data_IF_791839008508
#
_entry.id   IF_791839008508
#
_cell.length_a   1.000
_cell.length_b   1.000
_cell.length_c   1.000
_cell.angle_alpha   90.00
_cell.angle_beta   90.00
_cell.angle_gamma   90.00
#
_symmetry.space_group_name_H-M   'P 1'
#
loop_
_entity.id
_entity.type
_entity.pdbx_description
1 polymer ?
#
# COMPACT_ATOMS: atom_id res chain seq x y z
N UNK A 1 7.39 5.85 4.00
CA UNK A 1 6.99 5.22 2.84
C UNK A 1 6.55 6.65 1.73
N UNK A 2 6.39 7.27 1.91
CA UNK A 2 5.64 8.88 0.72
C UNK A 2 6.95 9.33 0.52
N UNK A 3 7.97 8.79 -0.61
CA UNK A 3 9.52 9.64 -0.63
C UNK A 3 8.70 10.87 -1.77
N UNK A 4 9.85 12.11 -1.81
CA UNK A 4 9.49 13.18 -2.23
C UNK A 4 9.38 12.53 -4.38
N UNK A 5 10.19 11.56 -4.46
CA UNK A 5 10.63 11.12 -6.16
C UNK A 5 9.31 10.64 -6.57
N UNK A 6 8.32 10.23 -5.99
CA UNK A 6 7.31 10.29 -6.72
C UNK A 6 6.21 10.77 -6.55
N UNK A 7 6.12 11.95 -5.70
CA UNK A 7 5.02 13.08 -6.12
C UNK A 7 4.89 13.21 -7.83
N UNK A 8 5.65 13.73 -8.74
CA UNK A 8 5.58 13.98 -10.65
C UNK A 8 4.92 13.13 -10.58
N UNK A 9 4.91 11.36 -10.74
CA UNK A 9 4.47 10.54 -10.97
C UNK A 9 3.02 10.23 -10.61
N UNK A 10 2.88 10.59 -9.28
CA UNK A 10 1.80 10.26 -8.50
C UNK A 10 0.46 11.60 -8.63
N UNK A 11 0.83 12.47 -8.82
CA UNK A 11 -0.08 13.79 -9.80
C UNK A 11 -0.25 13.42 -11.16
N UNK A 12 0.49 12.95 -12.35
CA UNK A 12 -0.10 12.45 -13.47
C UNK A 12 -1.14 11.56 -13.52
N UNK A 13 -0.89 10.21 -12.61
CA UNK A 13 -1.94 9.31 -11.99
C UNK A 13 -3.14 10.20 -12.17
N UNK A 14 -3.18 10.47 -10.38
CA UNK A 14 -4.52 11.14 -10.03
C UNK A 14 -4.69 11.87 -10.96
N UNK A 15 -4.36 12.96 -11.34
CA UNK A 15 -5.12 13.77 -12.45
C UNK A 15 -5.96 12.85 -13.29
N UNK A 16 -5.32 11.53 -14.25
CA UNK A 16 -6.01 10.32 -15.00
C UNK A 16 -6.98 10.29 -14.25
N UNK A 17 -7.21 9.49 -12.94
CA UNK A 17 -8.25 9.17 -11.97
C UNK A 17 -9.29 10.35 -11.86
N UNK A 18 -8.80 11.39 -11.54
CA UNK A 18 -9.92 12.74 -11.56
C UNK A 18 -11.11 12.76 -12.26
N UNK A 19 -9.77 12.43 -13.82
CA UNK A 19 -10.53 12.73 -15.49
C UNK A 19 -11.81 11.78 -14.95
N UNK A 20 -11.37 10.50 -14.75
CA UNK A 20 -12.58 9.36 -14.74
C UNK A 20 -13.44 9.57 -13.52
N UNK A 21 -13.54 10.25 -13.15
CA UNK A 21 -14.19 10.27 -12.16
C UNK A 21 -13.92 9.62 -10.69
N UNK A 22 -13.39 9.66 -10.56
CA UNK A 22 -12.35 8.23 -8.89
C UNK A 22 -11.80 8.85 -8.26
N UNK A 23 -11.80 10.19 -8.09
CA UNK A 23 -11.45 10.90 -7.06
C UNK A 23 -12.00 12.44 -7.55
N UNK A 24 -12.72 13.08 -6.43
CA UNK A 24 -12.89 14.32 -6.27
C UNK A 24 -11.34 15.30 -5.64
N UNK A 25 -10.33 14.43 -5.17
CA UNK A 25 -9.61 15.00 -4.75
C UNK A 25 -8.45 16.49 -5.51
N UNK A 26 -8.38 16.99 -5.11
CA UNK A 26 -7.83 18.25 -6.07
C UNK A 26 -6.05 18.19 -6.03
N UNK A 27 -5.52 16.61 -6.76
CA UNK A 27 -4.19 16.06 -6.44
C UNK A 27 -2.79 17.26 -6.96
N UNK A 28 -3.07 18.36 -7.62
CA UNK A 28 -2.10 19.34 -7.53
C UNK A 28 -1.80 20.11 -6.33
N UNK A 29 -2.70 20.27 -5.32
CA UNK A 29 -2.92 20.88 -4.55
C UNK A 29 -2.04 20.25 -3.07
N UNK A 30 -2.19 18.48 -3.20
CA UNK A 30 -1.68 17.48 -2.21
C UNK A 30 -0.19 17.45 -2.61
N UNK A 31 0.39 16.84 -1.24
CA UNK A 31 1.68 16.34 -1.17
C UNK A 31 1.70 15.62 -0.27
N UNK A 32 3.48 14.62 -0.37
CA UNK A 32 3.52 13.77 0.52
C UNK A 32 2.75 13.13 0.84
N UNK A 33 2.31 12.46 2.14
CA UNK A 33 1.22 11.44 2.61
C UNK A 33 -0.28 11.43 1.97
N UNK A 34 -0.35 13.02 2.28
CA UNK A 34 -1.60 13.04 1.49
C UNK A 34 -2.07 13.05 -0.18
N UNK A 35 -1.35 13.25 -0.79
CA UNK A 35 -1.27 13.08 -1.96
C UNK A 35 -0.92 11.31 -2.22
N UNK A 36 0.15 10.90 -1.39
CA UNK A 36 -0.44 8.86 -2.18
C UNK A 36 -1.60 8.29 -1.21
N UNK A 37 -2.34 9.30 0.29
CA UNK A 37 -3.58 8.55 0.13
C UNK A 37 -4.55 8.70 -0.78
N UNK A 38 -4.84 9.55 -1.04
CA UNK A 38 -5.70 10.11 -2.57
C UNK A 38 -5.80 9.38 -3.75
N UNK A 39 -4.28 8.97 -4.10
CA UNK A 39 -3.87 8.55 -5.16
C UNK A 39 -4.64 6.74 -4.90
N UNK A 40 -4.16 6.64 -4.06
CA UNK A 40 -4.21 5.14 -3.23
C UNK A 40 -5.81 4.77 -3.35
N UNK A 41 -7.03 5.74 -2.63
CA UNK A 41 -8.31 5.55 -2.92
C UNK A 41 -8.93 5.48 -4.37
N UNK A 42 -8.24 6.76 -5.19
CA UNK A 42 -8.93 6.87 -6.26
C UNK A 42 -9.16 5.21 -7.09
N UNK A 43 -7.40 4.47 -6.65
CA UNK A 43 -6.84 3.06 -7.40
C UNK A 43 -7.95 2.08 -6.77
N UNK A 44 -8.44 2.53 -5.53
CA UNK A 44 -8.93 1.31 -4.36
C UNK A 44 -10.90 1.71 -5.09
N UNK A 45 -10.97 2.73 -5.83
CA UNK A 45 -12.61 3.19 -6.48
C UNK A 45 -12.55 2.74 -7.66
N UNK A 46 -11.24 2.66 -8.11
CA UNK A 46 -11.54 2.06 -9.41
C UNK A 46 -11.53 0.51 -9.43
N UNK A 47 -11.34 -0.21 -8.27
CA UNK A 47 -11.14 -1.59 -8.81
C UNK A 47 -12.50 -2.00 -8.42
N UNK A 48 -13.23 -1.66 -7.33
CA UNK A 48 -14.35 -1.61 -6.61
C UNK A 48 -15.58 -1.05 -8.19
N UNK A 49 -15.15 -0.12 -8.62
CA UNK A 49 -15.85 -0.04 -9.86
C UNK A 49 -15.87 -1.03 -11.03
N UNK A 50 -14.67 -1.74 -11.08
CA UNK A 50 -14.82 -2.65 -12.11
C UNK A 50 -15.33 -3.99 -11.26
N UNK A 51 -15.78 -4.08 -10.23
CA UNK A 51 -16.58 -5.50 -9.38
C UNK A 51 -15.04 -6.48 -8.65
N UNK A 52 -13.42 -5.63 -8.85
CA UNK A 52 -12.86 -6.47 -8.20
C UNK A 52 -12.71 -6.34 -6.64
N UNK A 53 -12.45 -7.09 -5.93
CA UNK A 53 -12.08 -6.50 -4.54
C UNK A 53 -11.16 -5.65 -3.91
N UNK A 54 -11.52 -5.40 -2.91
CA UNK A 54 -10.65 -4.01 -2.69
C UNK A 54 -9.86 -4.29 -1.50
N UNK A 55 -10.30 -5.47 -1.10
CA UNK A 55 -9.40 -5.79 0.27
C UNK A 55 -8.89 -7.25 -0.13
N UNK A 56 -8.14 -7.82 0.72
CA UNK A 56 -8.07 -8.95 1.07
C UNK A 56 -8.52 -10.04 1.54
N UNK A 57 -9.50 -9.52 2.17
CA UNK A 57 -10.64 -10.01 2.82
C UNK A 57 -11.60 -10.49 2.37
N UNK A 58 -12.04 -9.72 1.06
CA UNK A 58 -12.83 -10.06 0.08
C UNK A 58 -12.47 -10.83 -0.87
N UNK A 59 -11.37 -11.60 -0.60
CA UNK A 59 -10.76 -12.63 -1.45
C UNK A 59 -11.00 -13.83 -1.38
N UNK A 60 -11.84 -14.58 -1.92
CA UNK A 60 -12.26 -16.25 -1.65
C UNK A 60 -11.13 -17.20 -1.00
N UNK A 61 -11.17 -17.50 -0.14
CA UNK A 61 -9.97 -18.50 0.68
C UNK A 61 -8.93 -17.76 1.32
N UNK A 62 -9.29 -16.32 1.32
CA UNK A 62 -8.52 -16.08 2.10
C UNK A 62 -8.39 -15.65 3.81
N UNK A 63 -7.15 -15.83 4.38
CA UNK A 63 -7.19 -16.31 5.79
C UNK A 63 -5.84 -15.23 6.70
N UNK A 64 -6.32 -15.66 7.85
CA UNK A 64 -4.77 -15.02 8.69
C UNK A 64 -3.78 -15.58 8.27
N UNK A 65 -3.61 -16.70 7.73
CA UNK A 65 -2.97 -17.97 8.03
C UNK A 65 -1.71 -17.47 6.50
N UNK A 66 -2.20 -16.45 5.64
CA UNK A 66 -1.96 -16.12 4.87
C UNK A 66 -0.99 -14.76 5.04
N UNK A 67 -1.46 -13.97 5.81
CA UNK A 67 -0.80 -13.02 6.83
C UNK A 67 0.61 -13.60 7.39
N UNK A 68 0.34 -14.63 8.09
CA UNK A 68 1.22 -15.67 8.91
C UNK A 68 2.67 -16.17 7.87
N UNK A 69 1.58 -16.43 6.95
CA UNK A 69 2.98 -17.41 6.00
C UNK A 69 4.18 -16.59 5.29
N UNK A 70 3.59 -15.05 5.31
CA UNK A 70 3.72 -14.22 3.82
C UNK A 70 5.20 -13.11 5.28
N UNK A 71 4.67 -13.48 6.47
CA UNK A 71 5.71 -12.24 7.09
C UNK A 71 6.84 -13.41 7.86
N UNK A 72 6.31 -15.01 7.99
CA UNK A 72 7.36 -15.83 8.17
C UNK A 72 8.69 -16.14 6.81
N UNK A 73 7.54 -16.21 5.79
CA UNK A 73 9.01 -16.04 4.31
C UNK A 73 9.54 -14.46 4.17
N UNK A 74 8.90 -13.43 4.64
CA UNK A 74 10.07 -12.47 4.52
C UNK A 74 11.01 -12.49 5.76
N UNK A 75 10.76 -12.72 6.61
CA UNK A 75 11.99 -12.84 7.68
C UNK A 75 13.06 -14.16 7.11
N UNK A 76 12.97 -14.81 6.31
CA UNK A 76 13.73 -15.77 5.81
C UNK A 76 15.33 -15.49 4.76
N UNK A 77 16.40 -15.58 5.93
CA UNK A 77 17.64 -15.57 5.50
C UNK A 77 17.73 -15.21 4.31
N UNK A 78 17.12 -16.20 3.53
CA UNK A 78 17.74 -16.34 1.84
C UNK A 78 17.05 -14.84 0.99
N UNK A 79 16.28 -14.15 2.17
CA UNK A 79 15.91 -12.86 0.96
C UNK A 79 15.96 -11.99 1.97
N UNK A 80 17.13 -11.93 2.77
CA UNK A 80 17.72 -10.97 3.64
C UNK A 80 18.19 -9.43 2.95
N UNK A 81 18.78 -10.21 1.45
CA UNK A 81 19.91 -9.16 0.77
C UNK A 81 18.85 -8.23 -0.36
N UNK A 82 16.97 -8.97 -0.67
CA UNK A 82 15.96 -8.61 -1.24
C UNK A 82 15.58 -7.63 -0.04
N UNK A 83 15.35 -7.68 0.78
CA UNK A 83 14.53 -6.66 2.02
C UNK A 83 15.47 -5.26 2.30
N UNK A 84 16.91 -5.88 1.95
CA UNK A 84 17.76 -4.43 2.61
C UNK A 84 18.14 -3.73 1.42
N UNK A 85 17.65 -4.18 -0.43
CA UNK A 85 17.57 -3.10 -1.66
C UNK A 85 16.38 -3.21 -1.91
N UNK A 86 14.97 -3.05 -0.73
CA UNK A 86 13.73 -2.62 -1.04
C UNK A 86 13.63 -1.06 -0.98
N UNK A 87 13.07 -0.10 -1.98
CA UNK A 87 12.68 1.02 -1.80
C UNK A 87 13.31 1.95 -0.20
N UNK A 88 12.70 1.10 0.79
CA UNK A 88 12.85 1.09 1.83
C UNK A 88 12.99 0.32 2.62
N UNK A 89 14.69 0.05 2.83
CA UNK A 89 15.08 -0.98 3.28
C UNK A 89 14.67 -1.70 5.23
N UNK A 90 14.33 -2.58 5.09
CA UNK A 90 13.82 -3.15 6.36
C UNK A 90 15.06 -4.47 6.68
N UNK A 91 15.17 -4.68 7.73
CA UNK A 91 15.22 -6.06 8.76
C UNK A 91 14.17 -6.90 8.68
N UNK A 92 14.86 -8.25 8.97
CA UNK A 92 14.01 -8.92 10.03
C UNK A 92 13.04 -8.90 10.68
N UNK A 93 13.62 -8.46 11.91
CA UNK A 93 12.70 -7.63 13.10
C UNK A 93 12.18 -6.81 12.87
N UNK A 94 12.33 -5.62 11.77
CA UNK A 94 10.94 -4.97 11.50
C UNK A 94 10.27 -4.92 10.61
N UNK A 95 9.91 -6.36 10.34
CA UNK A 95 8.97 -7.33 9.35
C UNK A 95 7.44 -6.93 10.09
N UNK A 96 7.44 -7.74 11.02
CA UNK A 96 6.34 -7.93 12.22
C UNK A 96 5.45 -6.48 12.04
N UNK A 97 6.21 -5.57 12.22
CA UNK A 97 5.74 -4.43 12.90
C UNK A 97 5.46 -3.63 11.53
N UNK A 98 6.35 -2.95 10.45
CA UNK A 98 6.02 -2.47 9.58
C UNK A 98 5.59 -3.10 8.41
N UNK A 99 5.98 -4.52 7.75
CA UNK A 99 5.33 -5.20 6.64
C UNK A 99 3.96 -5.83 7.28
N UNK A 100 3.68 -6.09 8.39
CA UNK A 100 2.28 -6.49 9.39
C UNK A 100 1.01 -5.54 9.36
N UNK A 101 1.55 -4.12 9.72
CA UNK A 101 1.18 -3.16 9.39
C UNK A 101 0.08 -2.60 7.51
N UNK A 102 1.16 -3.30 6.95
CA UNK A 102 0.59 -2.77 5.88
C UNK A 102 -0.49 -4.29 5.05
N UNK A 103 -0.10 -5.49 5.33
CA UNK A 103 -1.09 -6.71 5.67
C UNK A 103 -2.14 -6.60 6.17
N UNK A 104 -2.51 -6.24 7.67
CA UNK A 104 -3.09 -5.69 8.51
C UNK A 104 -4.44 -4.99 7.41
N UNK A 105 -3.98 -3.63 6.93
CA UNK A 105 -4.03 -2.48 5.97
C UNK A 105 -4.82 -3.27 4.83
N UNK A 106 -4.23 -3.85 3.97
CA UNK A 106 -5.03 -4.57 2.88
C UNK A 106 -5.99 -5.39 3.17
N UNK A 107 -6.19 -5.91 4.57
CA UNK A 107 -7.19 -7.25 4.88
C UNK A 107 -8.27 -6.37 4.99
N UNK A 108 -8.21 -5.17 5.53
CA UNK A 108 -9.26 -4.89 6.66
C UNK A 108 -9.52 -3.23 5.13
N UNK A 109 -8.99 -3.19 4.57
CA UNK A 109 -9.46 -1.99 3.69
C UNK A 109 -9.08 -0.74 4.65
N UNK A 110 -8.31 -0.18 5.54
CA UNK A 110 -7.98 1.18 6.39
C UNK A 110 -6.23 0.97 5.99
N UNK A 111 -5.93 2.18 5.50
CA UNK A 111 -5.29 2.94 5.17
C UNK A 111 -4.23 3.49 6.13
N UNK A 112 -5.22 3.44 7.59
CA UNK A 112 -4.92 4.16 8.41
C UNK A 112 -3.70 3.62 9.27
N UNK A 113 -3.75 2.05 9.49
CA UNK A 113 -3.32 1.17 9.93
C UNK A 113 -1.69 1.47 9.55
N UNK A 114 -1.34 1.74 8.61
CA UNK A 114 0.09 1.52 7.59
C UNK A 114 0.91 2.48 8.81
N UNK A 115 2.07 1.71 9.24
CA UNK A 115 3.59 2.20 9.92
C UNK A 115 4.22 3.14 8.95
N UNK A 116 4.84 4.02 9.11
CA UNK A 116 6.20 4.22 8.63
C UNK A 116 7.70 3.82 9.27
N UNK A 117 8.19 3.59 8.67
CA UNK A 117 9.74 2.96 9.03
C UNK A 117 10.04 4.50 9.74
N UNK A 118 10.60 4.48 10.61
CA UNK A 118 11.94 5.93 11.14
C UNK A 118 12.64 5.70 9.88
#
# INVERSE_FOLDING_TARGET
>A
FYAPAIEAPLRAVGRIYRQAGLTDADVDALSGRELGLAVAEAMIELSRRVGFPTTLGQVSGFTNDHIARALAAAKDPQLRMKLQNMPVPLTAEMVDEYMGSVLLAARDGDLSLVKNVP
#
